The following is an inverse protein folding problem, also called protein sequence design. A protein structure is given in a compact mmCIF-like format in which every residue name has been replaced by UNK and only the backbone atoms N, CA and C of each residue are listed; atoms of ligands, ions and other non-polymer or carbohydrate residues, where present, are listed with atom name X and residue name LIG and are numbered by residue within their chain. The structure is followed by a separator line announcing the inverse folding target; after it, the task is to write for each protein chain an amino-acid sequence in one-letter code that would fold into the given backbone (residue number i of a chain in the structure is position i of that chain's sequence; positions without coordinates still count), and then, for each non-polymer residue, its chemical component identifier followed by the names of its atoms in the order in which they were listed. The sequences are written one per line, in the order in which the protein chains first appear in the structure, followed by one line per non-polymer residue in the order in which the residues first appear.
data_IF_193051467989
#
_entry.id   IF_193051467989
#
_cell.length_a   1.000
_cell.length_b   1.000
_cell.length_c   1.000
_cell.angle_alpha   90.00
_cell.angle_beta   90.00
_cell.angle_gamma   90.00
#
_symmetry.space_group_name_H-M   'P 1'
#
loop_
_entity.id
_entity.type
_entity.pdbx_description
1 polymer ?
#
# COMPACT_ATOMS: atom_id res chain seq x y z
N UNK A 1 2.58 0.08 20.06
CA UNK A 1 2.35 0.35 18.62
C UNK A 1 3.25 -0.66 17.59
N UNK A 2 2.96 -1.22 16.81
CA UNK A 2 3.57 -1.78 15.87
C UNK A 2 3.30 -1.22 14.43
N UNK A 3 4.87 -0.96 13.67
CA UNK A 3 4.75 -0.65 12.39
C UNK A 3 5.09 -1.14 11.84
N UNK A 4 4.68 -2.24 10.74
CA UNK A 4 4.89 -3.53 9.46
C UNK A 4 5.15 -2.99 8.13
N UNK A 5 6.44 -3.04 8.04
CA UNK A 5 6.92 -2.30 6.86
C UNK A 5 7.35 -3.73 5.41
N UNK A 6 6.05 -3.20 4.52
CA UNK A 6 6.53 -3.97 3.07
C UNK A 6 6.63 -3.79 1.76
N UNK A 7 7.83 -4.36 1.18
CA UNK A 7 8.20 -3.97 -0.03
C UNK A 7 6.99 -4.54 -1.08
N UNK A 8 6.53 -3.94 -1.79
CA UNK A 8 5.57 -4.59 -2.69
C UNK A 8 6.09 -4.27 -4.55
N UNK A 9 5.76 -5.65 -5.31
CA UNK A 9 6.50 -5.48 -6.33
C UNK A 9 5.44 -5.57 -7.27
N UNK A 10 4.48 -4.36 -7.88
CA UNK A 10 3.39 -4.58 -8.91
C UNK A 10 4.08 -4.62 -10.65
N UNK A 11 3.19 -5.74 -11.03
CA UNK A 11 3.49 -6.12 -12.49
C UNK A 11 3.18 -4.73 -13.34
N UNK A 12 4.21 -4.77 -14.20
CA UNK A 12 4.36 -3.17 -14.99
C UNK A 12 2.81 -3.35 -15.59
N UNK A 13 2.51 -2.04 -16.10
CA UNK A 13 1.33 -1.84 -16.72
C UNK A 13 0.12 -1.68 -15.62
N UNK A 14 0.24 -2.53 -14.61
CA UNK A 14 -1.05 -2.75 -13.53
C UNK A 14 -0.81 -1.21 -12.40
N UNK A 15 0.15 -0.10 -12.59
CA UNK A 15 0.63 0.21 -11.17
C UNK A 15 -1.13 1.82 -10.62
N UNK A 16 -1.35 2.11 -12.24
CA UNK A 16 -2.58 2.73 -11.43
C UNK A 16 -3.73 1.95 -10.76
N UNK A 17 -4.15 0.58 -11.75
CA UNK A 17 -5.21 -0.18 -11.30
C UNK A 17 -5.03 -0.35 -9.68
N UNK A 18 -3.66 -0.55 -9.43
CA UNK A 18 -3.06 -0.81 -8.19
C UNK A 18 -3.33 0.00 -7.19
N UNK A 19 -3.56 1.44 -7.36
CA UNK A 19 -3.58 2.46 -6.35
C UNK A 19 -4.71 2.73 -6.11
N UNK A 20 -5.47 2.70 -7.51
CA UNK A 20 -7.08 2.87 -7.22
C UNK A 20 -7.36 1.98 -6.64
N UNK A 21 -7.00 0.25 -6.72
CA UNK A 21 -7.90 -0.76 -5.60
C UNK A 21 -7.42 -0.78 -4.57
N UNK A 22 -5.84 -0.13 -4.14
CA UNK A 22 -5.22 -0.12 -2.78
C UNK A 22 -5.88 0.95 -2.00
N UNK A 23 -6.55 1.85 -2.52
CA UNK A 23 -7.59 3.21 -2.39
C UNK A 23 -9.11 2.90 -1.79
N UNK A 24 -9.32 1.52 -2.29
CA UNK A 24 -10.43 1.22 -2.03
C UNK A 24 -10.60 0.00 -0.60
N UNK A 25 -9.28 -0.74 -0.90
CA UNK A 25 -8.95 -1.62 0.32
C UNK A 25 -8.75 -0.77 1.32
N UNK A 26 -7.87 0.29 1.63
CA UNK A 26 -7.56 1.17 2.42
C UNK A 26 -9.38 1.21 3.69
N UNK A 27 -10.20 1.46 2.78
CA UNK A 27 -11.72 1.58 3.76
C UNK A 27 -11.82 0.70 4.55
N UNK A 28 -11.41 -0.61 3.84
CA UNK A 28 -11.68 -1.79 4.31
C UNK A 28 -10.50 -2.51 5.76
N UNK A 29 -9.42 -2.22 5.48
CA UNK A 29 -8.44 -1.99 6.45
C UNK A 29 -8.67 -1.57 7.49
N UNK A 30 -9.10 0.11 7.52
CA UNK A 30 -9.45 0.45 8.35
C UNK A 30 -10.39 0.30 9.55
N UNK A 31 -11.20 -0.54 9.07
CA UNK A 31 -12.17 -1.47 10.26
C UNK A 31 -11.83 -2.27 11.34
N UNK A 32 -10.25 -2.91 10.95
CA UNK A 32 -9.95 -3.53 11.89
C UNK A 32 -9.19 -3.41 12.83
N UNK A 33 -10.31 -4.20 13.62
CA UNK A 33 -9.89 -4.27 15.77
C UNK A 33 -8.37 -3.68 15.53
N UNK A 34 -8.23 -2.88 15.96
CA UNK A 34 -6.31 -2.50 16.72
C UNK A 34 -5.66 -1.29 15.40
N UNK A 35 -6.33 -1.71 14.03
CA UNK A 35 -5.89 -0.25 13.19
C UNK A 35 -5.55 1.01 13.95
N UNK A 36 -4.87 1.61 13.37
CA UNK A 36 -4.14 2.83 13.63
C UNK A 36 -3.72 3.51 12.31
N UNK A 37 -2.77 3.25 11.32
CA UNK A 37 -2.66 3.98 10.23
C UNK A 37 -2.26 3.19 9.14
N UNK A 38 -2.64 3.45 8.19
CA UNK A 38 -1.80 2.95 6.89
C UNK A 38 -1.15 4.10 5.87
N UNK A 39 0.12 3.95 5.15
CA UNK A 39 0.30 4.71 4.15
C UNK A 39 1.22 4.12 2.86
N UNK A 40 1.16 4.00 1.41
CA UNK A 40 1.62 3.42 0.73
C UNK A 40 2.35 4.31 0.06
N UNK A 41 3.38 4.33 -0.36
CA UNK A 41 4.97 5.02 -1.24
C UNK A 41 5.00 4.30 -2.29
N UNK A 42 5.52 5.14 -3.12
CA UNK A 42 5.82 4.77 -4.34
C UNK A 42 7.08 5.08 -4.57
N UNK A 43 7.63 4.11 -5.18
CA UNK A 43 9.28 4.13 -5.30
C UNK A 43 9.74 5.17 -6.77
N UNK A 44 10.62 6.36 -6.30
CA UNK A 44 11.11 7.44 -6.89
C UNK A 44 11.93 6.24 -8.18
N UNK A 45 12.67 5.51 -8.13
CA UNK A 45 14.32 4.78 -8.94
C UNK A 45 13.62 3.71 -9.37
N UNK A 46 12.42 2.77 -9.08
CA UNK A 46 12.22 1.60 -9.64
C UNK A 46 10.46 1.65 -9.79
N UNK A 47 10.15 2.24 -10.86
CA UNK A 47 8.55 1.70 -11.51
C UNK A 47 8.06 0.63 -10.59
N UNK A 48 7.00 0.51 -10.41
CA UNK A 48 5.82 -1.01 -9.94
C UNK A 48 6.51 -0.67 -8.60
N UNK A 49 7.84 -0.39 -7.97
CA UNK A 49 7.63 -0.40 -6.27
C UNK A 49 7.38 0.09 -5.40
N UNK A 50 6.71 -0.49 -4.27
CA UNK A 50 5.94 0.52 -3.59
C UNK A 50 6.65 -0.38 -2.22
N UNK A 51 6.02 0.76 -0.78
CA UNK A 51 6.53 0.51 0.50
C UNK A 51 5.07 0.80 0.88
N UNK A 52 4.60 -0.38 1.77
CA UNK A 52 3.49 0.03 2.29
C UNK A 52 3.56 0.16 3.70
N UNK A 53 3.24 0.45 4.72
CA UNK A 53 3.40 0.53 6.08
C UNK A 53 2.17 0.57 6.64
N UNK A 54 1.73 -0.22 8.13
CA UNK A 54 0.65 -0.33 8.48
C UNK A 54 1.28 -0.58 9.60
#
# INVERSE_FOLDING_TARGET
MILEAVMLQVREGMEEEYEKTFKKASSIISKMKGYIHHELQRCIEQKGKYLLLI
#
